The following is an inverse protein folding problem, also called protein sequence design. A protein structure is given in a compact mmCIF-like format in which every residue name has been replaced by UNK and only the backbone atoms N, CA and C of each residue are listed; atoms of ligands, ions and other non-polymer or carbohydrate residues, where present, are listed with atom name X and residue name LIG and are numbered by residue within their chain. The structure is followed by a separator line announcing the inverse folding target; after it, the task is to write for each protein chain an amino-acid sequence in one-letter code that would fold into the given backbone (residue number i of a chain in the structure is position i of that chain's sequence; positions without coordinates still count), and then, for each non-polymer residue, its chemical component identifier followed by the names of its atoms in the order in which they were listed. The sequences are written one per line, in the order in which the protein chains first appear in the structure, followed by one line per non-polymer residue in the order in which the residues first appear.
data_IF_009001209454
#
_entry.id   IF_009001209454
#
_cell.length_a   1.000
_cell.length_b   1.000
_cell.length_c   1.000
_cell.angle_alpha   90.00
_cell.angle_beta   90.00
_cell.angle_gamma   90.00
#
_symmetry.space_group_name_H-M   'P 1'
#
loop_
_entity.id
_entity.type
_entity.pdbx_description
1 polymer ?
#
# COMPACT_ATOMS: atom_id res chain seq x y z
N UNK A 1 21.43 48.56 26.99
CA UNK A 1 21.38 48.64 25.77
C UNK A 1 20.41 47.50 25.02
N UNK A 2 19.35 47.86 24.58
CA UNK A 2 18.71 46.86 23.75
C UNK A 2 19.00 45.62 23.64
N UNK A 3 18.29 44.44 24.36
CA UNK A 3 17.55 43.11 24.00
C UNK A 3 16.90 43.23 22.32
N UNK A 4 16.91 43.13 21.62
CA UNK A 4 16.47 43.32 20.62
C UNK A 4 15.60 42.00 20.22
N UNK A 5 14.92 41.16 20.76
CA UNK A 5 13.49 40.17 20.64
C UNK A 5 14.06 39.59 18.60
N UNK A 6 14.24 38.84 19.02
CA UNK A 6 14.17 37.69 17.65
C UNK A 6 12.92 36.88 18.02
N UNK A 7 11.76 37.23 17.94
CA UNK A 7 10.67 36.23 17.97
C UNK A 7 10.39 36.75 16.50
N UNK A 8 11.11 35.80 15.62
CA UNK A 8 10.40 34.69 14.36
C UNK A 8 9.32 34.19 14.64
N UNK A 9 8.25 34.47 13.95
CA UNK A 9 6.98 34.17 13.80
C UNK A 9 7.11 32.82 13.37
N UNK A 10 7.01 31.85 14.69
CA UNK A 10 6.94 30.40 14.00
C UNK A 10 5.83 30.28 12.95
N UNK A 11 4.30 30.96 12.85
CA UNK A 11 3.54 30.66 12.08
C UNK A 11 4.05 31.23 10.66
N UNK A 12 4.99 31.90 10.59
CA UNK A 12 5.31 32.24 9.11
C UNK A 12 6.05 31.53 8.35
N UNK A 13 6.81 31.15 9.26
CA UNK A 13 7.83 30.04 9.04
C UNK A 13 7.24 27.77 8.88
N UNK A 14 6.15 28.04 9.31
CA UNK A 14 5.17 26.92 8.99
C UNK A 14 4.43 26.97 8.13
N UNK A 15 4.01 28.20 7.93
CA UNK A 15 2.89 28.40 6.67
C UNK A 15 3.54 28.34 4.99
N UNK A 16 4.83 29.24 4.92
CA UNK A 16 5.93 28.80 3.94
C UNK A 16 5.80 27.43 3.59
N UNK A 17 6.31 26.92 4.75
CA UNK A 17 6.44 25.19 4.59
C UNK A 17 5.52 24.31 4.26
N UNK A 18 4.54 24.59 5.06
CA UNK A 18 2.99 23.90 4.62
C UNK A 18 3.04 24.11 2.92
N UNK A 19 3.01 25.75 2.52
CA UNK A 19 2.39 26.00 1.27
C UNK A 19 3.81 24.94 -0.20
N UNK A 20 5.10 24.78 0.55
CA UNK A 20 5.80 24.77 -0.14
C UNK A 20 5.36 22.57 -0.41
N UNK A 21 5.28 22.21 0.90
CA UNK A 21 4.68 20.71 1.30
C UNK A 21 3.64 20.40 0.47
N UNK A 22 2.58 21.02 -0.03
CA UNK A 22 1.31 21.33 -0.54
C UNK A 22 1.36 21.53 -2.09
N UNK A 23 2.65 22.38 -2.60
CA UNK A 23 2.68 22.55 -3.84
C UNK A 23 3.87 21.10 -4.42
N UNK A 24 4.71 20.82 -3.59
CA UNK A 24 5.57 19.63 -3.45
C UNK A 24 4.54 18.74 -4.26
N UNK A 25 3.58 17.84 -3.09
CA UNK A 25 2.86 17.23 -3.10
C UNK A 25 1.82 17.28 -4.32
N UNK A 26 1.34 18.22 -5.09
CA UNK A 26 0.68 18.72 -5.80
C UNK A 26 1.85 18.26 -7.02
N UNK A 27 2.59 18.29 -7.27
CA UNK A 27 3.64 18.29 -8.02
C UNK A 27 3.91 16.79 -8.21
N UNK A 28 4.17 16.30 -7.31
CA UNK A 28 4.26 14.53 -7.21
C UNK A 28 2.69 13.90 -7.58
N UNK A 29 1.99 14.16 -7.75
CA UNK A 29 0.60 13.86 -8.50
C UNK A 29 0.01 13.91 -9.39
N UNK A 30 0.86 15.21 -9.84
CA UNK A 30 0.68 15.56 -11.73
C UNK A 30 1.29 14.60 -12.23
N UNK A 31 2.48 14.27 -12.03
CA UNK A 31 3.88 13.23 -12.17
C UNK A 31 3.51 12.10 -12.33
N UNK A 32 2.89 11.25 -11.16
CA UNK A 32 2.43 9.97 -11.12
C UNK A 32 1.25 9.56 -11.82
N UNK A 33 0.20 11.14 -12.02
CA UNK A 33 -1.15 10.53 -12.57
C UNK A 33 -1.03 10.86 -14.22
N UNK A 34 0.11 11.53 -15.07
CA UNK A 34 0.78 11.33 -16.30
C UNK A 34 1.77 10.31 -16.21
N UNK A 35 2.25 9.53 -15.14
CA UNK A 35 2.94 8.04 -15.86
C UNK A 35 1.86 7.16 -15.76
N UNK A 36 0.93 7.38 -14.83
CA UNK A 36 0.09 6.28 -14.93
C UNK A 36 -1.34 5.93 -16.29
N UNK A 37 -1.19 7.07 -16.71
CA UNK A 37 -2.06 7.17 -17.67
C UNK A 37 -1.04 7.57 -19.73
N UNK A 38 0.32 7.34 -19.25
CA UNK A 38 1.19 7.76 -20.32
C UNK A 38 0.29 7.36 -21.93
N UNK A 39 -0.17 5.94 -21.57
CA UNK A 39 -0.30 5.27 -22.74
C UNK A 39 -2.13 6.05 -23.43
N UNK A 40 -2.56 6.78 -22.45
CA UNK A 40 -4.29 7.85 -22.36
C UNK A 40 -4.99 6.63 -21.34
N UNK A 41 -6.19 7.34 -21.12
CA UNK A 41 -7.20 6.38 -20.19
C UNK A 41 -7.52 4.84 -20.20
N UNK A 42 -7.78 4.99 -21.90
CA UNK A 42 -8.41 3.82 -22.21
C UNK A 42 -7.28 2.29 -22.37
N UNK A 43 -6.09 2.34 -22.37
CA UNK A 43 -5.18 1.68 -22.44
C UNK A 43 -4.51 1.71 -21.07
N UNK A 44 -4.67 2.91 -20.37
CA UNK A 44 -4.28 2.40 -18.99
C UNK A 44 -5.08 2.07 -18.27
N UNK A 45 -6.35 3.01 -17.97
CA UNK A 45 -7.19 2.81 -16.83
C UNK A 45 -8.21 1.82 -16.88
N UNK A 46 -8.90 1.71 -18.16
CA UNK A 46 -9.68 0.89 -18.58
C UNK A 46 -9.20 -0.41 -18.87
N UNK A 47 -8.37 -0.56 -19.85
CA UNK A 47 -7.62 -2.06 -19.76
C UNK A 47 -7.16 -2.52 -18.26
N UNK A 48 -6.69 -1.47 -17.09
CA UNK A 48 -6.12 -2.13 -16.22
C UNK A 48 -7.67 -2.94 -15.09
N UNK A 49 -8.66 -2.00 -15.60
CA UNK A 49 -9.96 -2.42 -14.80
C UNK A 49 -10.60 -3.68 -15.41
N UNK A 50 -10.52 -3.90 -16.69
CA UNK A 50 -10.60 -5.03 -17.49
C UNK A 50 -10.02 -6.24 -17.02
N UNK A 51 -8.79 -6.01 -16.63
CA UNK A 51 -7.95 -7.60 -16.42
C UNK A 51 -8.19 -7.89 -14.83
N UNK A 52 -8.27 -6.31 -14.34
CA UNK A 52 -8.53 -6.88 -12.65
C UNK A 52 -9.51 -7.26 -12.15
N UNK A 53 -11.00 -6.99 -13.04
CA UNK A 53 -12.47 -7.63 -12.90
C UNK A 53 -12.92 -8.40 -14.07
N UNK A 54 -11.71 -9.23 -15.10
CA UNK A 54 -12.36 -9.79 -16.12
C UNK A 54 -12.57 -11.39 -15.41
N UNK A 55 -12.50 -12.40 -16.26
CA UNK A 55 -12.47 -13.36 -15.74
C UNK A 55 -10.72 -14.32 -16.38
N UNK A 56 -10.27 -14.59 -15.13
CA UNK A 56 -8.97 -15.02 -15.09
C UNK A 56 -9.11 -16.59 -15.33
N UNK A 57 -7.56 -17.32 -16.50
CA UNK A 57 -7.66 -18.51 -16.87
C UNK A 57 -7.10 -19.51 -15.51
N UNK A 58 -7.48 -18.84 -14.48
CA UNK A 58 -6.68 -19.58 -13.38
C UNK A 58 -7.32 -19.09 -12.09
N UNK A 59 -7.65 -20.19 -11.14
CA UNK A 59 -8.19 -20.08 -9.59
C UNK A 59 -6.67 -19.73 -8.81
N UNK A 60 -6.65 -18.68 -7.97
CA UNK A 60 -5.48 -18.30 -7.11
C UNK A 60 -5.80 -19.53 -6.35
N UNK A 61 -6.45 -20.59 -6.04
CA UNK A 61 -6.56 -21.37 -5.30
C UNK A 61 -6.39 -22.85 -5.70
N UNK A 62 -5.77 -23.02 -6.90
CA UNK A 62 -4.91 -23.63 -7.68
C UNK A 62 -3.28 -23.52 -7.41
N UNK A 63 -2.94 -22.54 -6.82
CA UNK A 63 -1.75 -22.01 -6.87
C UNK A 63 -0.69 -23.09 -5.51
N UNK A 64 0.68 -23.77 -6.36
CA UNK A 64 1.02 -24.59 -5.52
C UNK A 64 2.53 -23.05 -4.33
N UNK A 65 2.39 -23.94 -3.79
CA UNK A 65 3.74 -23.32 -2.78
C UNK A 65 4.98 -22.83 -3.33
N UNK A 66 5.20 -21.49 -3.88
CA UNK A 66 6.27 -21.43 -4.65
C UNK A 66 7.83 -21.77 -3.74
N UNK A 67 7.62 -21.99 -2.63
CA UNK A 67 8.50 -21.87 -1.50
C UNK A 67 8.55 -23.08 -0.29
N UNK A 68 8.65 -24.47 -1.28
CA UNK A 68 8.19 -25.72 -0.68
C UNK A 68 9.66 -26.02 0.50
N UNK A 69 11.16 -25.39 0.39
CA UNK A 69 11.85 -25.55 1.00
C UNK A 69 12.01 -24.44 2.10
N UNK A 70 11.17 -23.71 2.35
CA UNK A 70 11.17 -22.54 3.28
C UNK A 70 12.44 -21.82 3.01
N UNK A 71 12.75 -21.62 1.84
CA UNK A 71 13.44 -20.35 1.27
C UNK A 71 12.81 -18.98 1.06
N UNK A 72 11.80 -19.00 1.14
CA UNK A 72 10.44 -17.72 1.16
C UNK A 72 9.59 -18.00 2.00
N UNK A 73 8.66 -16.96 1.92
CA UNK A 73 7.23 -16.93 2.42
C UNK A 73 5.98 -16.24 1.45
N UNK A 74 5.31 -16.45 1.50
CA UNK A 74 4.25 -15.45 0.83
C UNK A 74 3.51 -14.80 2.15
N UNK A 75 2.82 -13.63 2.08
CA UNK A 75 2.05 -12.79 2.65
C UNK A 75 1.38 -12.49 2.41
N UNK A 76 -0.27 -11.99 3.01
CA UNK A 76 -1.59 -11.41 2.89
C UNK A 76 -1.70 -10.65 3.76
N UNK A 77 -2.05 -8.99 3.50
CA UNK A 77 -2.86 -8.39 3.82
C UNK A 77 -4.22 -8.14 3.58
N UNK A 78 -4.90 -7.77 4.28
CA UNK A 78 -6.35 -7.50 3.87
C UNK A 78 -6.85 -5.91 5.33
N UNK A 79 -7.78 -5.55 4.51
CA UNK A 79 -8.33 -5.12 5.43
C UNK A 79 -9.60 -5.37 6.04
N UNK A 80 -10.40 -5.40 6.70
CA UNK A 80 -11.96 -6.03 7.01
C UNK A 80 -12.64 -5.27 6.73
N UNK A 81 -12.92 -3.68 6.57
CA UNK A 81 -13.37 -3.02 6.13
C UNK A 81 -13.00 -2.41 4.97
N UNK A 82 -12.77 -3.26 3.56
CA UNK A 82 -12.51 -3.49 2.69
C UNK A 82 -13.54 -3.21 1.53
N UNK A 83 -14.41 -1.94 1.24
CA UNK A 83 -15.80 -1.37 0.60
C UNK A 83 -15.38 -1.71 -0.51
N UNK A 84 -14.15 -2.41 -1.63
CA UNK A 84 -14.22 -2.91 -2.74
C UNK A 84 -14.25 -3.66 -2.85
N UNK A 85 -13.40 -4.83 -2.02
CA UNK A 85 -13.36 -6.49 -2.34
C UNK A 85 -13.36 -6.95 -0.07
N UNK A 86 -14.84 -8.27 -0.54
CA UNK A 86 -14.92 -8.20 0.87
C UNK A 86 -14.07 -9.16 1.19
N UNK A 87 -13.48 -8.80 2.67
CA UNK A 87 -12.76 -10.06 3.25
C UNK A 87 -12.78 -11.21 3.49
N UNK A 88 -14.08 -11.69 3.60
CA UNK A 88 -14.42 -13.29 3.25
C UNK A 88 -13.75 -14.20 1.82
N UNK A 89 -13.21 -13.50 0.84
CA UNK A 89 -12.30 -13.60 -0.07
C UNK A 89 -11.51 -14.04 0.49
N UNK A 90 -10.38 -13.58 1.15
CA UNK A 90 -8.81 -13.25 1.45
C UNK A 90 -8.95 -14.68 2.90
N UNK A 91 -9.71 -14.80 3.44
CA UNK A 91 -10.34 -15.46 4.94
C UNK A 91 -10.40 -16.82 4.07
N UNK A 92 -11.14 -16.83 2.91
CA UNK A 92 -11.40 -18.20 2.19
C UNK A 92 -10.15 -19.10 1.65
N UNK A 93 -9.72 -17.53 0.76
CA UNK A 93 -7.95 -18.61 0.26
C UNK A 93 -6.79 -18.97 1.15
N UNK A 94 -6.89 -18.15 2.17
CA UNK A 94 -5.68 -18.43 2.96
C UNK A 94 -6.38 -19.54 3.72
N UNK A 95 -7.04 -20.38 4.00
CA UNK A 95 -7.72 -21.59 4.67
C UNK A 95 -7.28 -22.90 3.15
N UNK A 96 -7.71 -22.47 2.32
CA UNK A 96 -7.08 -23.47 0.98
C UNK A 96 -5.70 -23.73 0.65
N UNK A 97 -5.30 -22.27 0.85
CA UNK A 97 -3.67 -21.97 0.77
C UNK A 97 -2.91 -22.08 1.81
N UNK A 98 -2.93 -23.25 2.70
CA UNK A 98 -1.97 -22.70 4.57
C UNK A 98 -0.71 -22.65 4.71
N UNK A 99 -0.16 -22.21 2.94
CA UNK A 99 1.35 -21.56 2.99
C UNK A 99 1.59 -20.30 3.04
N UNK A 100 0.19 -19.07 2.61
CA UNK A 100 0.09 -18.17 2.57
C UNK A 100 -0.06 -17.63 4.52
N UNK A 101 0.66 -16.82 4.46
CA UNK A 101 0.63 -15.50 5.88
C UNK A 101 -0.21 -14.95 5.89
N UNK A 102 -1.90 -15.16 6.10
CA UNK A 102 -2.86 -14.27 6.07
C UNK A 102 -2.53 -12.91 7.31
N UNK A 103 -2.89 -11.89 7.09
CA UNK A 103 -3.02 -10.39 8.04
C UNK A 103 -3.78 -10.04 7.64
N UNK A 104 -4.77 -10.13 8.79
CA UNK A 104 -6.08 -9.19 8.70
C UNK A 104 -6.15 -8.09 9.35
N UNK A 105 -6.54 -6.89 8.99
CA UNK A 105 -6.45 -5.38 9.34
C UNK A 105 -7.74 -4.84 10.50
N UNK A 106 -8.19 -5.09 11.44
CA UNK A 106 -9.12 -4.50 11.80
C UNK A 106 -9.44 -2.76 11.67
N UNK A 107 -10.60 -2.63 11.30
CA UNK A 107 -11.20 -1.30 11.28
C UNK A 107 -10.39 -0.86 9.94
N UNK A 108 -10.06 -1.60 8.81
CA UNK A 108 -8.67 -1.08 7.72
C UNK A 108 -9.40 -0.80 6.09
N UNK A 109 -9.74 -0.39 5.80
CA UNK A 109 -10.35 -0.15 4.16
C UNK A 109 -9.10 -0.52 3.16
N UNK A 110 -9.74 -0.71 1.57
CA UNK A 110 -8.82 -0.89 0.93
C UNK A 110 -7.64 -0.18 0.67
N UNK A 111 -7.20 1.36 1.18
CA UNK A 111 -6.18 1.97 1.04
C UNK A 111 -5.61 1.98 1.93
N UNK A 112 -5.56 1.10 3.21
CA UNK A 112 -5.03 1.09 4.64
C UNK A 112 -3.08 0.97 4.04
N UNK A 113 -2.80 0.40 2.95
CA UNK A 113 -1.28 0.72 2.86
C UNK A 113 -0.74 2.15 3.10
N UNK A 114 -1.41 2.71 2.49
CA UNK A 114 -1.53 4.26 2.43
C UNK A 114 -1.35 4.64 4.02
N UNK A 115 -1.75 4.18 4.93
CA UNK A 115 -2.09 5.09 6.02
C UNK A 115 -0.72 4.94 6.87
N UNK A 116 -0.27 5.82 7.57
CA UNK A 116 0.97 6.33 8.05
C UNK A 116 1.70 5.19 8.52
N UNK A 117 2.80 5.08 8.77
CA UNK A 117 3.62 4.08 8.99
C UNK A 117 3.51 2.75 8.82
N UNK A 118 2.26 1.96 7.89
CA UNK A 118 1.98 1.02 7.07
C UNK A 118 2.81 0.14 6.41
N UNK A 119 3.17 1.33 5.82
CA UNK A 119 4.30 0.89 4.48
C UNK A 119 5.51 0.34 5.69
N UNK A 120 6.04 0.63 6.37
CA UNK A 120 7.13 0.13 6.95
C UNK A 120 6.74 -0.86 8.11
N UNK A 121 4.93 -0.58 8.81
CA UNK A 121 5.08 -2.10 9.37
C UNK A 121 5.32 -3.63 8.55
N UNK A 122 4.43 -3.37 7.00
CA UNK A 122 4.76 -4.11 6.64
C UNK A 122 6.01 -4.45 5.97
N UNK A 123 6.52 -3.92 5.36
CA UNK A 123 8.25 -4.07 5.21
C UNK A 123 9.17 -4.66 6.71
N UNK A 124 8.81 -4.20 7.39
CA UNK A 124 9.59 -5.09 8.37
C UNK A 124 9.04 -6.36 9.08
N UNK A 125 7.68 -6.62 8.71
CA UNK A 125 6.99 -7.80 8.53
C UNK A 125 7.78 -8.58 7.88
N UNK A 126 7.81 -8.47 6.72
CA UNK A 126 8.76 -9.37 5.28
C UNK A 126 10.26 -9.12 5.54
N UNK A 127 10.96 -8.40 5.93
CA UNK A 127 12.06 -8.78 6.24
C UNK A 127 12.56 -9.29 7.61
N UNK A 128 11.46 -9.18 8.70
CA UNK A 128 11.92 -9.92 9.76
C UNK A 128 11.31 -11.68 9.45
N UNK A 129 10.33 -11.77 8.84
CA UNK A 129 10.41 -13.07 8.71
C UNK A 129 11.55 -14.28 8.20
N UNK A 130 12.29 -12.78 7.22
CA UNK A 130 13.80 -13.89 6.73
C UNK A 130 14.76 -13.72 8.04
N UNK A 131 14.82 -13.06 9.01
CA UNK A 131 15.73 -12.93 9.99
C UNK A 131 15.56 -14.13 11.29
N UNK A 132 14.63 -14.24 11.14
CA UNK A 132 13.89 -15.63 12.17
C UNK A 132 14.38 -17.28 11.55
N UNK A 133 15.04 -17.17 10.58
CA UNK A 133 16.19 -18.59 10.40
C UNK A 133 17.20 -19.00 9.80
N UNK A 134 17.95 -17.54 10.82
CA UNK A 134 19.30 -17.79 11.45
C UNK A 134 19.85 -18.72 12.36
#
# INVERSE_FOLDING_TARGET
MASLYYCRSSLLVNLVSWIFDMQQRLLTWFEVTAQVRQQGEFESLHRDMMVGFGTWEFDPMDLENPFPNNEGSVHLWHGDDDGIVPVMLQRYISQQLPWIHYHEIPGAGHMFPFANGMTYKIMRALLNAENNLS
#
